data_IF_594177144914
#
_entry.id   IF_594177144914
#
_cell.length_a   1.000
_cell.length_b   1.000
_cell.length_c   1.000
_cell.angle_alpha   90.00
_cell.angle_beta   90.00
_cell.angle_gamma   90.00
#
_symmetry.space_group_name_H-M   'P 1'
#
loop_
_entity.id
_entity.type
_entity.pdbx_description
1 polymer ?
#
# COMPACT_ATOMS: atom_id res chain seq x y z
N UNK A 1 -5.22 14.84 -11.02
CA UNK A 1 -5.11 14.19 -10.02
C UNK A 1 -3.92 13.13 -9.69
N UNK A 2 -3.65 13.17 -8.45
CA UNK A 2 -1.86 12.82 -8.12
C UNK A 2 -2.30 10.78 -8.66
N UNK A 3 -1.23 10.66 -9.14
CA UNK A 3 -0.79 8.84 -9.17
C UNK A 3 0.02 8.63 -8.58
N UNK A 4 -0.90 7.37 -7.63
CA UNK A 4 0.16 6.57 -6.65
C UNK A 4 0.20 5.01 -7.05
N UNK A 5 1.66 5.13 -7.18
CA UNK A 5 1.98 3.30 -7.55
C UNK A 5 2.82 2.92 -6.72
N UNK A 6 2.59 1.89 -6.65
CA UNK A 6 2.97 0.57 -5.39
C UNK A 6 4.38 -0.04 -6.42
N UNK A 7 5.22 -0.16 -5.45
CA UNK A 7 6.53 -0.98 -6.47
C UNK A 7 6.75 -2.18 -5.82
N UNK A 8 6.31 -3.61 -5.80
CA UNK A 8 6.33 -4.73 -4.69
C UNK A 8 8.36 -5.24 -4.86
N UNK A 9 8.53 -4.48 -3.50
CA UNK A 9 9.83 -4.83 -3.57
C UNK A 9 10.46 -5.42 -2.67
N UNK A 10 9.72 -5.66 -1.55
CA UNK A 10 10.05 -6.38 -0.12
C UNK A 10 9.22 -7.76 0.09
N UNK A 11 9.32 -8.51 -0.60
CA UNK A 11 8.25 -9.81 -0.74
C UNK A 11 8.67 -10.84 0.70
N UNK A 12 9.59 -10.37 1.30
CA UNK A 12 9.62 -10.87 2.58
C UNK A 12 9.10 -10.71 4.03
N UNK A 13 8.53 -9.09 3.55
CA UNK A 13 7.98 -8.29 4.56
C UNK A 13 6.67 -8.91 5.34
N UNK A 14 6.23 -8.70 6.24
CA UNK A 14 4.81 -9.30 6.94
C UNK A 14 4.72 -10.74 7.28
N UNK A 15 3.86 -10.65 7.28
CA UNK A 15 3.51 -12.44 7.99
C UNK A 15 3.75 -13.14 6.81
N UNK A 16 3.79 -14.50 7.62
CA UNK A 16 4.60 -15.80 6.53
C UNK A 16 2.96 -15.79 5.09
N UNK A 17 2.00 -15.94 5.59
CA UNK A 17 0.63 -16.09 5.18
C UNK A 17 0.71 -14.99 4.25
N UNK A 18 0.53 -13.75 5.09
CA UNK A 18 0.72 -12.53 3.58
C UNK A 18 1.45 -12.63 2.45
N UNK A 19 2.59 -13.17 2.76
CA UNK A 19 3.95 -13.77 1.88
C UNK A 19 2.87 -14.40 1.02
N UNK A 20 2.95 -15.66 0.76
CA UNK A 20 2.33 -16.43 0.49
C UNK A 20 0.98 -15.76 -0.67
N UNK A 21 -0.04 -15.06 0.02
CA UNK A 21 -0.64 -14.50 -0.76
C UNK A 21 -0.38 -13.66 -1.97
N UNK A 22 0.75 -12.41 -1.23
CA UNK A 22 1.19 -11.47 -2.31
C UNK A 22 1.81 -12.24 -3.49
N UNK A 23 3.01 -13.14 -2.92
CA UNK A 23 3.89 -14.03 -3.52
C UNK A 23 3.15 -14.39 -4.90
N UNK A 24 1.89 -14.98 -5.16
CA UNK A 24 0.85 -15.94 -5.50
C UNK A 24 0.26 -14.90 -6.68
N UNK A 25 0.28 -13.48 -6.42
CA UNK A 25 -0.61 -12.65 -7.21
C UNK A 25 -0.08 -11.61 -7.83
N UNK A 26 1.36 -11.33 -7.22
CA UNK A 26 1.97 -10.22 -7.81
C UNK A 26 3.47 -10.05 -8.20
N UNK A 27 4.08 -9.94 -9.13
CA UNK A 27 5.46 -10.04 -9.45
C UNK A 27 6.24 -9.05 -8.45
N UNK A 28 7.65 -9.31 -8.13
CA UNK A 28 8.74 -8.62 -7.20
C UNK A 28 9.04 -7.69 -8.37
N UNK A 29 9.43 -6.28 -7.94
CA UNK A 29 9.95 -5.49 -9.03
C UNK A 29 8.53 -4.70 -9.82
N UNK A 30 7.80 -5.59 -9.63
CA UNK A 30 6.96 -4.82 -10.65
C UNK A 30 6.02 -3.24 -10.10
N UNK A 31 5.45 -2.47 -11.00
CA UNK A 31 5.20 -1.36 -10.69
C UNK A 31 3.51 -1.37 -10.46
N UNK A 32 2.63 -0.99 -9.81
CA UNK A 32 1.06 -1.84 -9.71
C UNK A 32 0.66 0.18 -9.55
N UNK A 33 -0.54 0.55 -10.40
CA UNK A 33 -1.64 1.31 -9.85
C UNK A 33 -2.08 0.93 -8.69
N UNK A 34 -2.13 2.20 -7.75
CA UNK A 34 -2.57 2.08 -6.32
C UNK A 34 -4.54 3.04 -6.56
N UNK A 35 -5.41 2.13 -6.37
CA UNK A 35 -6.94 2.57 -6.41
C UNK A 35 -7.04 3.51 -5.11
N UNK A 36 -6.40 2.76 -3.93
CA UNK A 36 -6.85 3.20 -2.28
C UNK A 36 -6.09 2.66 -1.26
N UNK A 37 -5.62 4.12 -0.26
CA UNK A 37 -4.71 3.52 0.66
C UNK A 37 -5.65 3.56 1.96
N UNK A 38 -6.29 2.73 2.59
CA UNK A 38 -6.29 2.80 3.90
C UNK A 38 -5.35 2.82 5.07
N UNK A 39 -4.95 3.73 6.18
CA UNK A 39 -3.99 3.87 7.19
C UNK A 39 -5.12 3.81 8.50
N UNK A 40 -4.88 2.27 9.28
CA UNK A 40 -5.52 2.63 10.30
C UNK A 40 -4.60 2.37 11.49
N UNK A 41 -4.69 2.74 12.83
CA UNK A 41 -3.45 2.75 13.90
C UNK A 41 -2.64 1.84 13.90
N UNK A 42 -3.02 0.43 13.18
CA UNK A 42 -2.64 -0.71 13.39
C UNK A 42 -1.94 -1.56 12.06
N UNK A 43 -2.63 -0.95 11.10
CA UNK A 43 -2.07 -1.67 9.72
C UNK A 43 -1.93 -0.33 9.07
N UNK A 44 -1.62 -0.54 7.32
CA UNK A 44 -2.12 -0.11 6.31
C UNK A 44 -2.18 -0.91 4.89
N UNK A 45 -3.76 -0.59 5.01
CA UNK A 45 -4.29 -1.16 3.44
C UNK A 45 -4.22 -0.70 2.05
N UNK A 46 -3.62 -1.64 0.98
CA UNK A 46 -3.35 -1.04 0.01
C UNK A 46 -4.35 -1.93 -1.03
N UNK A 47 -5.17 -0.92 -1.93
CA UNK A 47 -5.83 -1.69 -3.18
C UNK A 47 -5.32 -0.92 -4.19
N UNK A 48 -5.22 -2.18 -5.04
CA UNK A 48 -4.66 -2.09 -6.32
C UNK A 48 -5.98 -2.08 -7.37
N UNK A 49 -5.52 -1.37 -8.55
CA UNK A 49 -6.35 -1.72 -9.23
C UNK A 49 -5.95 -3.13 -10.32
N UNK A 50 -7.59 -3.46 -9.83
CA UNK A 50 -7.85 -4.75 -11.04
C UNK A 50 -7.75 -5.96 -9.77
N UNK A 51 -7.61 -5.67 -8.64
CA UNK A 51 -7.65 -6.77 -7.53
C UNK A 51 -8.69 -6.37 -6.41
N UNK A 52 -9.21 -7.69 -6.47
CA UNK A 52 -10.22 -7.77 -5.65
C UNK A 52 -10.32 -7.63 -4.06
N UNK A 53 -9.05 -7.73 -3.91
CA UNK A 53 -8.45 -8.14 -2.56
C UNK A 53 -7.84 -6.35 -1.61
N UNK A 54 -7.38 -6.05 -0.76
CA UNK A 54 -6.30 -5.66 0.11
C UNK A 54 -4.83 -6.22 0.25
N UNK A 55 -3.68 -5.50 0.40
CA UNK A 55 -2.33 -6.39 0.48
C UNK A 55 -2.03 -4.72 1.92
N UNK A 56 -1.07 -6.01 2.32
CA UNK A 56 -0.41 -4.84 3.48
C UNK A 56 0.67 -3.84 2.76
N UNK A 57 0.71 -3.10 3.56
CA UNK A 57 2.11 -1.59 3.09
C UNK A 57 3.30 -2.01 2.85
N UNK A 58 3.60 -3.24 3.79
CA UNK A 58 5.20 -3.00 4.30
C UNK A 58 5.45 -3.87 2.85
N UNK A 59 4.79 -4.41 1.70
CA UNK A 59 5.28 -5.07 1.26
C UNK A 59 6.08 -4.31 -0.36
N UNK A 60 5.88 -2.86 -0.20
CA UNK A 60 5.79 -2.01 -0.89
C UNK A 60 6.60 -0.57 -0.83
N UNK A 61 7.44 -0.48 -1.93
CA UNK A 61 7.70 1.35 -1.92
C UNK A 61 6.50 1.68 -3.09
N UNK A 62 6.74 3.19 -2.78
CA UNK A 62 5.50 3.95 -3.45
C UNK A 62 5.85 5.34 -4.00
N UNK A 63 5.40 6.09 -4.90
CA UNK A 63 6.17 6.75 -5.40
C UNK A 63 4.64 7.56 -5.94
N UNK A 64 4.42 8.71 -5.95
CA UNK A 64 3.24 9.90 -6.04
C UNK A 64 4.24 10.67 -7.06
N UNK A 65 3.08 11.13 -8.50
CA UNK A 65 4.09 12.09 -9.17
C UNK A 65 5.16 11.47 -9.98
N UNK A 66 5.82 10.05 -9.63
CA UNK A 66 7.28 10.10 -10.37
C UNK A 66 7.89 10.16 -8.74
N UNK A 67 7.55 10.41 -7.47
CA UNK A 67 8.75 10.92 -6.41
C UNK A 67 8.19 10.27 -5.51
N UNK A 68 9.13 9.59 -4.20
CA UNK A 68 9.06 8.75 -3.18
C UNK A 68 7.95 9.39 -2.44
N UNK A 69 7.32 8.48 -1.82
CA UNK A 69 5.74 8.82 -0.97
C UNK A 69 5.24 8.01 0.00
N UNK A 70 5.36 8.36 1.00
CA UNK A 70 4.61 7.75 2.38
C UNK A 70 3.48 7.64 2.46
N UNK A 71 3.08 6.56 2.32
CA UNK A 71 1.44 6.74 2.40
C UNK A 71 0.82 7.03 4.17
N UNK A 72 1.61 6.31 5.01
CA UNK A 72 1.27 6.59 6.09
C UNK A 72 1.38 7.70 6.58
N UNK A 73 1.84 8.74 6.02
CA UNK A 73 2.31 10.24 7.05
C UNK A 73 1.50 10.68 5.62
N UNK A 74 0.58 10.36 4.84
CA UNK A 74 -0.61 11.53 4.26
C UNK A 74 -1.83 11.31 5.16
N UNK A 75 -2.19 12.16 5.71
CA UNK A 75 -3.42 12.06 6.11
C UNK A 75 -4.78 11.98 5.62
N UNK A 76 -4.39 12.22 4.27
CA UNK A 76 -5.97 12.16 3.71
C UNK A 76 -6.18 10.61 3.14
N UNK A 77 -4.99 9.72 4.07
CA UNK A 77 -5.33 8.05 3.66
C UNK A 77 -5.57 7.54 5.19
N UNK A 78 -5.69 8.54 6.31
CA UNK A 78 -5.97 7.94 7.60
C UNK A 78 -7.88 8.06 7.51
N UNK A 79 -7.87 6.54 7.97
CA UNK A 79 -9.59 6.11 8.28
C UNK A 79 -10.21 6.88 9.58
N UNK A 80 -9.03 7.62 10.37
CA UNK A 80 -9.71 7.48 11.80
C UNK A 80 -9.66 9.25 11.73
N UNK A 81 -10.52 9.59 12.44
CA UNK A 81 -10.28 11.00 12.57
C UNK A 81 -9.25 11.93 13.60
N UNK A 82 -8.37 12.72 13.11
CA UNK A 82 -8.12 13.62 13.69
C UNK A 82 -8.27 14.38 14.79
N UNK A 83 -9.17 13.57 15.66
CA UNK A 83 -10.04 15.11 16.31
C UNK A 83 -9.27 15.40 17.37
N UNK A 84 -7.99 16.13 17.22
CA UNK A 84 -7.81 16.63 18.26
C UNK A 84 -8.66 18.01 18.53
N UNK A 85 -8.59 18.14 19.42
CA UNK A 85 -9.18 19.76 20.00
C UNK A 85 -8.35 19.92 21.32
#
# INVERSE_FOLDING_TARGET
>A
MANIVAIFSCPENGRKYEQEKVQELLVVGQRYDVERIAVYPYSTEVHLKGFDCHFNSVFFDFEKDGKEYDPTKDKANWTWQSQIY
#
